data_IF_536004409158
#
_entry.id   IF_536004409158
#
_cell.length_a   1.000
_cell.length_b   1.000
_cell.length_c   1.000
_cell.angle_alpha   90.00
_cell.angle_beta   90.00
_cell.angle_gamma   90.00
#
_symmetry.space_group_name_H-M   'P 1'
#
loop_
_entity.id
_entity.type
_entity.pdbx_description
1 polymer ?
#
# COMPACT_ATOMS: atom_id res chain seq x y z
N UNK A 1 -82.03 19.58 43.77
CA UNK A 1 -81.89 19.72 42.41
C UNK A 1 -81.00 20.31 42.06
N UNK A 2 -80.87 21.96 42.28
CA UNK A 2 -79.95 22.59 41.94
C UNK A 2 -78.31 22.27 42.31
N UNK A 3 -78.61 22.19 43.33
CA UNK A 3 -76.55 21.57 44.13
C UNK A 3 -76.27 20.28 43.46
N UNK A 4 -76.75 19.24 43.39
CA UNK A 4 -76.42 18.20 42.21
C UNK A 4 -75.92 18.60 40.91
N UNK A 5 -77.00 19.54 40.14
CA UNK A 5 -76.23 20.19 39.15
C UNK A 5 -75.23 20.75 38.93
N UNK A 6 -74.71 21.78 40.02
CA UNK A 6 -73.61 22.39 40.78
C UNK A 6 -72.13 21.29 40.51
N UNK A 7 -72.39 20.72 41.25
CA UNK A 7 -71.50 19.58 41.28
C UNK A 7 -71.12 18.75 40.15
N UNK A 8 -71.81 17.98 39.65
CA UNK A 8 -71.76 17.81 38.09
C UNK A 8 -71.38 18.42 36.69
N UNK A 9 -71.41 20.01 36.93
CA UNK A 9 -70.81 21.02 35.98
C UNK A 9 -69.39 20.93 36.29
N UNK A 10 -69.20 21.00 37.73
CA UNK A 10 -67.47 21.14 38.64
C UNK A 10 -66.30 19.85 37.92
N UNK A 11 -66.97 18.99 38.26
CA UNK A 11 -66.49 17.42 37.95
C UNK A 11 -65.87 17.56 36.67
N UNK A 12 -67.07 17.51 35.64
CA UNK A 12 -66.94 17.91 33.60
C UNK A 12 -65.85 18.71 34.37
N UNK A 13 -65.74 20.01 34.72
CA UNK A 13 -64.73 21.12 34.20
C UNK A 13 -63.43 20.39 34.52
N UNK A 14 -63.55 19.90 35.82
CA UNK A 14 -61.82 19.13 36.38
C UNK A 14 -61.23 18.36 35.57
N UNK A 15 -62.15 17.16 34.73
CA UNK A 15 -61.80 16.49 33.98
C UNK A 15 -61.11 17.13 32.59
N UNK A 16 -62.14 18.55 32.27
CA UNK A 16 -61.10 18.95 31.07
C UNK A 16 -59.75 19.50 31.32
N UNK A 17 -59.96 20.35 32.57
CA UNK A 17 -59.23 20.82 32.90
C UNK A 17 -57.73 19.93 32.41
N UNK A 18 -57.82 18.87 33.78
CA UNK A 18 -56.77 17.55 34.00
C UNK A 18 -56.32 17.15 32.59
N UNK A 19 -56.92 16.89 31.28
CA UNK A 19 -56.66 16.34 30.31
C UNK A 19 -56.30 17.53 29.48
N UNK A 20 -56.73 18.69 29.76
CA UNK A 20 -55.83 19.83 28.84
C UNK A 20 -54.37 19.74 29.48
N UNK A 21 -53.86 19.96 30.98
CA UNK A 21 -53.01 20.05 31.74
C UNK A 21 -51.67 18.83 31.18
N UNK A 22 -52.36 17.44 31.05
CA UNK A 22 -51.79 16.21 30.70
C UNK A 22 -51.08 16.55 29.60
N UNK A 23 -52.12 16.71 28.54
CA UNK A 23 -51.71 17.36 26.75
C UNK A 23 -50.76 18.24 26.97
N UNK A 24 -50.92 19.30 27.27
CA UNK A 24 -49.63 20.17 27.47
C UNK A 24 -48.59 20.20 28.06
N UNK A 25 -48.70 19.38 29.18
CA UNK A 25 -47.17 18.71 29.58
C UNK A 25 -46.67 17.26 28.57
N UNK A 26 -47.44 17.00 27.76
CA UNK A 26 -46.88 16.07 27.40
C UNK A 26 -46.41 16.60 26.04
N UNK A 27 -46.78 17.53 25.18
CA UNK A 27 -46.39 18.66 24.18
C UNK A 27 -45.19 18.82 24.92
N UNK A 28 -45.07 19.60 25.71
CA UNK A 28 -44.00 20.17 26.44
C UNK A 28 -42.87 18.90 26.27
N UNK A 29 -42.80 17.86 26.81
CA UNK A 29 -42.35 16.84 27.01
C UNK A 29 -41.79 16.64 25.73
N UNK A 30 -42.52 16.46 24.71
CA UNK A 30 -42.39 16.06 23.36
C UNK A 30 -41.56 17.28 22.81
N UNK A 31 -41.69 18.28 22.83
CA UNK A 31 -40.58 19.64 22.32
C UNK A 31 -39.41 19.49 22.81
N UNK A 32 -39.19 19.42 24.43
CA UNK A 32 -37.76 18.49 24.93
C UNK A 32 -37.15 18.04 24.43
N UNK A 33 -37.97 17.08 23.92
CA UNK A 33 -36.97 15.95 23.63
C UNK A 33 -36.39 15.92 22.15
N UNK A 34 -37.58 16.78 21.46
CA UNK A 34 -37.23 16.98 20.02
C UNK A 34 -35.89 18.14 19.79
N UNK A 35 -36.26 18.83 20.91
CA UNK A 35 -34.95 19.78 20.92
C UNK A 35 -33.22 19.10 21.49
N UNK A 36 -34.03 18.13 22.27
CA UNK A 36 -32.34 17.17 22.79
C UNK A 36 -32.03 16.19 21.35
N UNK A 37 -32.82 16.11 20.46
CA UNK A 37 -32.59 15.01 19.79
C UNK A 37 -31.53 16.00 18.54
N UNK A 38 -31.74 17.41 18.12
CA UNK A 38 -31.35 18.08 17.34
C UNK A 38 -29.90 18.38 18.00
N UNK A 39 -29.72 18.86 19.51
CA UNK A 39 -28.82 18.64 19.83
C UNK A 39 -27.42 17.36 20.44
N UNK A 40 -27.70 16.39 20.31
CA UNK A 40 -27.35 15.23 20.40
C UNK A 40 -26.70 14.96 18.46
N UNK A 41 -28.16 15.18 17.16
CA UNK A 41 -27.43 14.91 16.25
C UNK A 41 -26.45 16.05 15.75
N UNK A 42 -26.30 17.41 16.20
CA UNK A 42 -25.77 18.28 15.21
C UNK A 42 -24.51 18.41 16.47
N UNK A 43 -24.45 18.13 17.55
CA UNK A 43 -22.77 17.92 18.39
C UNK A 43 -22.60 16.82 18.31
N UNK A 44 -22.69 15.59 18.38
CA UNK A 44 -22.70 14.44 18.63
C UNK A 44 -22.49 13.39 17.10
N UNK A 45 -23.41 13.37 17.07
CA UNK A 45 -23.30 12.11 15.34
C UNK A 45 -23.16 12.87 14.48
N UNK A 46 -23.76 13.99 14.10
CA UNK A 46 -23.01 14.23 12.93
C UNK A 46 -21.24 14.46 12.77
N UNK A 47 -20.70 14.92 13.81
CA UNK A 47 -18.63 15.28 13.54
C UNK A 47 -18.62 13.83 14.09
N UNK A 48 -19.37 12.86 14.28
CA UNK A 48 -18.69 11.75 14.59
C UNK A 48 -19.17 11.02 13.12
N UNK A 49 -20.01 10.56 12.65
CA UNK A 49 -19.93 9.71 11.90
C UNK A 49 -19.61 10.56 10.15
N UNK A 50 -19.41 11.80 10.71
CA UNK A 50 -18.98 13.01 9.35
C UNK A 50 -17.53 12.85 9.28
N UNK A 51 -16.88 12.85 10.88
CA UNK A 51 -15.47 12.75 10.74
C UNK A 51 -14.79 11.55 9.97
N UNK A 52 -16.00 10.31 10.18
CA UNK A 52 -15.12 8.43 10.40
C UNK A 52 -15.47 8.56 8.59
N UNK A 53 -16.57 9.22 7.49
CA UNK A 53 -16.24 8.82 6.61
C UNK A 53 -15.70 9.70 5.76
N UNK A 54 -15.16 11.21 5.78
CA UNK A 54 -14.36 11.91 5.64
C UNK A 54 -12.66 12.00 5.88
N UNK A 55 -12.64 10.73 6.79
CA UNK A 55 -11.11 10.11 6.82
C UNK A 55 -11.33 9.03 5.83
N UNK A 56 -12.15 8.48 5.92
CA UNK A 56 -12.57 7.50 4.24
C UNK A 56 -11.87 7.87 3.15
N UNK A 57 -12.57 8.96 2.47
CA UNK A 57 -12.50 9.78 1.46
C UNK A 57 -10.93 10.29 1.44
N UNK A 58 -10.59 11.10 2.97
CA UNK A 58 -9.00 11.24 2.70
C UNK A 58 -8.28 10.18 2.65
N UNK A 59 -8.44 9.11 3.59
CA UNK A 59 -7.59 8.09 3.25
C UNK A 59 -7.33 7.14 1.74
N UNK A 60 -8.76 7.73 1.31
CA UNK A 60 -8.66 7.00 -0.59
C UNK A 60 -7.97 7.64 -1.31
N UNK A 61 -7.94 9.14 -1.14
CA UNK A 61 -7.16 10.46 -1.72
C UNK A 61 -5.78 10.55 -1.38
N UNK A 62 -5.25 9.37 -0.54
CA UNK A 62 -3.99 9.70 0.44
C UNK A 62 -2.94 9.35 -1.11
N UNK A 63 -1.77 9.60 -1.20
CA UNK A 63 -0.62 8.92 -1.39
C UNK A 63 0.96 8.92 -0.32
N UNK A 64 0.95 7.56 -0.61
CA UNK A 64 2.45 7.05 -0.10
C UNK A 64 3.93 7.68 -0.60
N UNK A 65 4.59 7.81 -0.07
CA UNK A 65 6.05 8.95 -0.55
C UNK A 65 6.56 7.60 0.14
N UNK A 66 7.28 6.93 -0.27
CA UNK A 66 8.12 6.62 0.16
C UNK A 66 9.58 6.05 -0.51
N UNK A 67 10.95 5.49 0.34
CA UNK A 67 12.15 5.73 -0.39
C UNK A 67 12.70 4.26 -0.37
N UNK A 68 12.25 3.32 -1.78
CA UNK A 68 13.16 1.65 -2.11
C UNK A 68 14.45 1.87 -1.95
N UNK A 69 15.30 1.65 -0.85
CA UNK A 69 16.59 1.27 -1.48
C UNK A 69 16.83 -0.10 -1.72
N UNK A 70 17.31 0.32 -3.56
CA UNK A 70 17.73 -0.81 -4.23
C UNK A 70 19.13 -1.23 -4.22
N UNK A 71 19.44 -2.45 -3.54
CA UNK A 71 20.68 -3.35 -3.19
C UNK A 71 20.92 -3.86 -3.88
N UNK A 72 21.52 -4.38 -4.97
CA UNK A 72 21.97 -5.37 -5.66
C UNK A 72 23.48 -5.54 -6.34
N UNK A 73 24.01 -6.42 -6.76
CA UNK A 73 24.87 -6.94 -7.31
C UNK A 73 24.86 -7.67 -9.00
N UNK A 74 24.89 -6.73 -9.73
CA UNK A 74 24.97 -7.44 -11.35
C UNK A 74 26.42 -7.66 -11.81
N UNK A 75 26.48 -9.07 -12.40
CA UNK A 75 27.28 -9.25 -13.45
C UNK A 75 27.64 -8.69 -14.31
N UNK A 76 28.94 -8.37 -14.60
CA UNK A 76 29.93 -7.50 -15.49
C UNK A 76 30.50 -8.40 -16.53
N UNK A 77 29.60 -9.29 -17.42
CA UNK A 77 30.82 -10.30 -18.16
C UNK A 77 30.79 -9.41 -19.55
N UNK A 78 31.95 -9.14 -19.91
CA UNK A 78 31.99 -8.71 -21.26
C UNK A 78 33.35 -9.12 -21.73
N UNK A 79 34.19 -8.95 -22.79
CA UNK A 79 35.18 -8.89 -23.07
C UNK A 79 36.10 -7.35 -24.07
N UNK A 80 36.85 -7.17 -23.70
CA UNK A 80 37.54 -5.74 -23.85
C UNK A 80 38.72 -6.19 -24.76
N UNK A 81 38.82 -5.99 -26.20
CA UNK A 81 39.15 -6.03 -27.28
C UNK A 81 40.54 -5.21 -27.06
N UNK A 82 41.82 -5.42 -26.34
CA UNK A 82 43.19 -4.59 -26.48
C UNK A 82 43.75 -4.42 -27.67
N UNK A 83 43.66 -3.29 -28.49
CA UNK A 83 44.83 -3.29 -29.51
C UNK A 83 45.50 -2.49 -29.11
N UNK A 84 46.56 -2.35 -28.43
CA UNK A 84 48.12 -1.67 -28.49
C UNK A 84 49.26 -1.79 -28.74
N UNK A 85 50.12 -0.92 -29.57
CA UNK A 85 51.48 -1.50 -29.75
C UNK A 85 52.43 -1.41 -28.10
N UNK A 86 52.81 -2.16 -27.88
CA UNK A 86 53.39 -1.89 -27.23
C UNK A 86 55.02 -2.37 -26.80
N UNK A 87 55.99 -2.13 -26.33
CA UNK A 87 57.14 -2.91 -25.70
C UNK A 87 57.43 -3.65 -25.09
N UNK A 88 57.67 -5.41 -25.59
CA UNK A 88 57.99 -6.31 -24.68
C UNK A 88 59.22 -6.35 -24.27
N UNK A 89 59.32 -7.40 -23.16
CA UNK A 89 60.71 -7.63 -22.89
C UNK A 89 61.35 -8.91 -23.49
N UNK A 90 61.92 -9.21 -24.02
CA UNK A 90 62.30 -11.07 -23.62
C UNK A 90 63.03 -11.43 -22.34
N UNK A 91 61.81 -12.47 -22.04
CA UNK A 91 62.18 -13.10 -20.49
C UNK A 91 63.51 -13.98 -20.33
N UNK A 92 63.26 -14.67 -21.79
CA UNK A 92 64.90 -15.26 -22.13
C UNK A 92 65.06 -15.33 -23.23
N UNK A 93 66.31 -16.34 -23.81
CA UNK A 93 66.73 -16.31 -25.27
C UNK A 93 65.78 -17.00 -26.24
N UNK A 94 65.60 -16.25 -27.01
CA UNK A 94 64.53 -17.09 -28.26
C UNK A 94 65.63 -16.90 -29.51
N UNK A 95 65.71 -18.64 -30.15
CA UNK A 95 66.49 -18.73 -31.18
C UNK A 95 65.37 -18.63 -32.60
N UNK A 96 65.67 -17.96 -33.80
CA UNK A 96 65.33 -17.90 -35.19
C UNK A 96 65.97 -18.60 -35.94
N UNK A 97 65.16 -18.91 -36.92
CA UNK A 97 65.81 -19.68 -38.38
C UNK A 97 65.76 -19.12 -38.87
N UNK A 98 66.46 -17.48 -39.84
CA UNK A 98 66.04 -16.68 -40.86
C UNK A 98 66.71 -17.33 -41.85
N UNK A 99 66.15 -17.15 -43.04
CA UNK A 99 66.57 -17.32 -44.62
C UNK A 99 67.69 -15.87 -44.93
N UNK A 100 68.82 -15.23 -44.95
CA UNK A 100 69.29 -14.29 -45.13
C UNK A 100 70.27 -14.45 -46.34
N UNK A 101 70.00 -13.14 -47.39
CA UNK A 101 70.85 -12.70 -48.44
C UNK A 101 71.50 -12.49 -48.26
N UNK A 102 73.10 -12.48 -48.41
CA UNK A 102 74.63 -12.64 -47.93
C UNK A 102 75.05 -11.62 -49.37
N UNK A 103 75.57 -10.42 -49.20
CA UNK A 103 76.40 -9.56 -50.75
C UNK A 103 77.42 -9.65 -49.95
N UNK A 104 78.17 -10.83 -51.02
CA UNK A 104 79.50 -10.76 -50.47
C UNK A 104 80.40 -9.57 -51.03
N UNK A 105 81.33 -8.80 -50.25
CA UNK A 105 81.61 -7.37 -50.86
C UNK A 105 82.96 -7.87 -51.24
N UNK A 106 82.85 -7.26 -52.93
CA UNK A 106 84.08 -7.46 -53.67
C UNK A 106 83.58 -7.82 -55.26
N UNK A 107 82.34 -8.03 -55.50
CA UNK A 107 81.23 -8.57 -56.66
C UNK A 107 81.01 -9.72 -56.56
N UNK A 108 80.83 -10.43 -55.95
CA UNK A 108 80.97 -11.93 -55.62
C UNK A 108 79.91 -12.59 -55.43
N UNK A 109 78.90 -11.98 -56.32
CA UNK A 109 77.20 -12.42 -56.34
C UNK A 109 76.47 -12.31 -54.77
N UNK A 110 75.24 -12.84 -54.74
CA UNK A 110 74.27 -13.23 -53.35
C UNK A 110 74.00 -14.27 -53.21
N UNK A 111 74.49 -14.85 -51.59
CA UNK A 111 74.19 -15.97 -51.36
C UNK A 111 73.30 -16.23 -50.36
N UNK A 112 72.41 -16.92 -50.89
CA UNK A 112 70.98 -17.73 -49.77
C UNK A 112 71.45 -18.64 -48.99
N UNK A 113 71.43 -17.86 -47.62
CA UNK A 113 71.79 -19.12 -46.63
C UNK A 113 71.07 -19.09 -45.45
N UNK A 114 70.84 -20.24 -44.90
CA UNK A 114 69.97 -20.44 -43.51
C UNK A 114 70.80 -19.90 -42.71
N UNK A 115 70.77 -18.95 -41.79
CA UNK A 115 71.55 -18.81 -40.04
C UNK A 115 70.34 -18.81 -39.13
N UNK A 116 71.31 -19.43 -38.21
CA UNK A 116 70.68 -19.42 -36.74
C UNK A 116 70.86 -18.39 -35.85
N UNK A 117 70.00 -17.44 -35.43
CA UNK A 117 70.27 -16.09 -34.57
C UNK A 117 69.61 -16.34 -33.23
N UNK A 118 70.16 -16.11 -32.42
CA UNK A 118 69.78 -16.31 -30.88
C UNK A 118 69.05 -14.62 -30.31
N UNK A 119 67.88 -14.22 -30.08
CA UNK A 119 67.45 -13.42 -29.52
C UNK A 119 67.82 -13.10 -28.26
N UNK A 120 69.01 -12.33 -27.54
CA UNK A 120 69.61 -12.31 -26.00
C UNK A 120 67.73 -11.67 -25.30
N UNK A 121 67.69 -12.62 -24.64
CA UNK A 121 66.99 -11.84 -23.32
C UNK A 121 67.12 -10.57 -22.59
N UNK A 122 66.19 -9.85 -22.46
CA UNK A 122 66.16 -8.59 -22.79
C UNK A 122 65.90 -7.49 -23.59
N UNK A 123 65.80 -7.82 -24.34
CA UNK A 123 65.67 -7.30 -26.06
C UNK A 123 64.56 -6.46 -25.90
N UNK A 124 64.17 -5.55 -26.23
CA UNK A 124 63.07 -4.63 -26.46
C UNK A 124 62.58 -4.72 -27.64
N UNK A 125 61.33 -5.70 -28.12
CA UNK A 125 60.36 -5.75 -28.91
C UNK A 125 59.39 -5.06 -28.88
N UNK A 126 58.98 -4.22 -30.06
CA UNK A 126 57.85 -3.01 -30.31
C UNK A 126 57.18 -4.64 -31.17
N UNK A 127 55.75 -4.79 -30.57
CA UNK A 127 54.83 -5.56 -31.04
C UNK A 127 53.20 -4.84 -30.66
N UNK A 128 52.81 -5.33 -31.64
CA UNK A 128 51.07 -4.81 -32.08
C UNK A 128 50.37 -6.16 -31.05
N UNK A 129 50.45 -5.52 -30.25
CA UNK A 129 49.45 -6.53 -29.56
C UNK A 129 47.89 -6.66 -29.53
N UNK A 130 47.08 -7.73 -30.14
CA UNK A 130 45.72 -7.75 -30.26
C UNK A 130 45.39 -9.16 -29.36
N UNK A 131 44.62 -8.69 -28.13
CA UNK A 131 44.57 -9.75 -27.13
C UNK A 131 42.34 -9.36 -26.50
N UNK A 132 42.16 -10.18 -26.31
CA UNK A 132 40.69 -10.11 -25.91
C UNK A 132 40.55 -10.38 -24.76
N UNK A 133 40.36 -9.44 -23.60
CA UNK A 133 40.62 -9.48 -22.22
C UNK A 133 39.17 -9.65 -21.70
N UNK A 134 38.51 -11.38 -21.06
CA UNK A 134 37.69 -11.30 -20.74
C UNK A 134 37.57 -10.61 -19.46
N UNK A 135 36.34 -9.77 -18.82
CA UNK A 135 36.13 -9.25 -17.19
C UNK A 135 34.36 -9.91 -17.47
N UNK A 136 35.24 -10.22 -15.72
CA UNK A 136 33.78 -11.08 -14.64
C UNK A 136 33.68 -10.36 -13.54
N UNK A 137 33.15 -9.44 -13.22
CA UNK A 137 33.83 -8.62 -12.02
C UNK A 137 31.59 -8.07 -11.49
N UNK A 138 31.79 -8.88 -10.04
CA UNK A 138 30.46 -8.15 -9.70
C UNK A 138 30.47 -6.77 -9.32
N UNK A 139 29.23 -5.82 -10.18
CA UNK A 139 29.07 -4.79 -9.57
C UNK A 139 28.27 -4.02 -8.95
N UNK A 140 28.50 -4.00 -7.36
CA UNK A 140 27.38 -3.52 -6.09
C UNK A 140 26.93 -2.05 -6.86
N UNK A 141 25.68 -2.00 -6.73
CA UNK A 141 24.98 -0.75 -7.02
C UNK A 141 23.71 -0.65 -5.57
N UNK A 142 23.98 0.78 -5.64
CA UNK A 142 23.06 1.42 -4.17
C UNK A 142 22.31 2.32 -4.79
N UNK A 143 21.47 2.29 -5.08
CA UNK A 143 20.14 3.24 -5.39
C UNK A 143 19.22 3.15 -4.53
N UNK A 144 19.22 4.31 -4.26
CA UNK A 144 17.33 4.69 -3.29
C UNK A 144 16.58 5.84 -4.45
N UNK A 145 15.34 4.98 -4.66
CA UNK A 145 14.34 5.51 -5.38
C UNK A 145 13.16 5.97 -4.74
N UNK A 146 12.76 6.91 -4.82
CA UNK A 146 11.30 7.44 -4.03
C UNK A 146 10.62 7.21 -5.63
N UNK A 147 9.18 6.60 -4.38
CA UNK A 147 8.36 5.81 -4.96
C UNK A 147 7.10 7.08 -4.49
N UNK A 148 6.46 6.97 -4.94
CA UNK A 148 4.36 7.96 -5.03
C UNK A 148 3.47 7.03 -5.37
N UNK A 149 3.22 6.33 -4.40
CA UNK A 149 1.64 5.44 -4.60
C UNK A 149 0.05 5.95 -4.35
N UNK A 150 -0.35 6.34 -5.06
CA UNK A 150 -1.62 6.76 -4.90
C UNK A 150 -2.68 5.42 -3.87
N UNK A 151 -3.13 5.52 -3.12
CA UNK A 151 -3.73 4.54 -2.76
C UNK A 151 -5.34 3.98 -3.33
N UNK A 152 -5.92 5.21 -3.66
CA UNK A 152 -6.67 4.48 -4.71
C UNK A 152 -6.02 3.69 -6.36
N UNK A 153 -4.89 3.30 -6.15
CA UNK A 153 -4.34 2.60 -7.54
C UNK A 153 -3.70 1.74 -6.95
N UNK A 154 -4.01 1.46 -5.76
CA UNK A 154 -3.59 -0.22 -4.86
C UNK A 154 -4.38 -0.94 -4.36
N UNK A 155 -4.03 -2.31 -4.00
CA UNK A 155 -4.85 -3.16 -3.19
C UNK A 155 -5.62 -2.87 -1.93
N UNK A 156 -5.26 -1.59 -1.66
CA UNK A 156 -5.97 -1.12 0.08
C UNK A 156 -6.70 -0.32 -0.70
N UNK A 157 -7.09 0.04 -1.95
CA UNK A 157 -8.27 1.04 -2.11
C UNK A 157 -9.62 0.01 -2.21
N UNK A 158 -9.92 -1.37 -2.06
CA UNK A 158 -10.74 -2.53 -2.05
C UNK A 158 -11.20 -2.12 -0.32
N UNK A 159 -10.74 -2.64 0.34
CA UNK A 159 -10.91 -2.31 1.97
C UNK A 159 -12.07 -1.17 2.13
N UNK A 160 -10.82 0.01 1.99
CA UNK A 160 -11.22 1.51 2.24
C UNK A 160 -12.60 1.90 1.69
N UNK A 161 -12.71 1.39 0.46
CA UNK A 161 -13.98 1.94 -0.98
C UNK A 161 -14.93 1.24 0.24
N UNK A 162 -15.10 -0.19 0.46
CA UNK A 162 -15.81 -0.82 1.22
C UNK A 162 -16.87 -0.43 2.52
N UNK A 163 -15.48 0.48 3.07
CA UNK A 163 -15.97 1.29 4.26
C UNK A 163 -16.45 2.38 4.13
N UNK A 164 -16.02 3.40 3.00
CA UNK A 164 -16.62 4.25 2.63
C UNK A 164 -17.95 3.60 2.36
N UNK A 165 -18.16 3.36 1.55
CA UNK A 165 -19.51 2.48 0.95
C UNK A 165 -20.54 2.25 2.10
N UNK A 166 -19.85 1.72 3.42
CA UNK A 166 -21.17 1.07 4.25
C UNK A 166 -21.45 2.28 5.15
N UNK A 167 -20.65 3.36 5.17
CA UNK A 167 -21.23 4.75 5.73
C UNK A 167 -21.71 5.89 5.08
N UNK A 168 -21.31 5.84 3.69
CA UNK A 168 -21.76 7.05 2.80
C UNK A 168 -23.48 7.23 2.94
N UNK A 169 -24.35 6.31 2.86
CA UNK A 169 -25.82 5.80 3.06
C UNK A 169 -26.42 6.56 4.76
N UNK A 170 -25.43 6.37 5.43
CA UNK A 170 -25.76 7.28 6.86
C UNK A 170 -25.12 8.18 6.90
N UNK A 171 -24.21 8.83 6.30
CA UNK A 171 -23.55 10.22 6.17
C UNK A 171 -24.13 11.01 5.33
N UNK A 172 -24.59 10.75 3.81
CA UNK A 172 -25.78 11.49 3.37
C UNK A 172 -26.97 11.46 4.32
N UNK A 173 -27.63 10.43 4.37
CA UNK A 173 -28.88 10.66 5.36
C UNK A 173 -28.79 11.74 6.55
N UNK A 174 -27.78 11.75 7.29
CA UNK A 174 -27.86 12.63 8.42
C UNK A 174 -27.53 13.62 8.32
N UNK A 175 -26.74 13.83 6.94
CA UNK A 175 -26.32 15.52 6.64
C UNK A 175 -27.61 16.28 6.03
N UNK A 176 -28.33 15.44 5.31
CA UNK A 176 -29.50 15.70 4.43
C UNK A 176 -30.80 15.70 5.56
N UNK A 177 -30.73 15.24 6.77
CA UNK A 177 -31.92 15.91 8.02
C UNK A 177 -31.59 16.76 8.23
N UNK A 178 -32.65 17.21 8.38
CA UNK A 178 -33.04 18.75 9.40
C UNK A 178 -31.98 18.98 10.77
N UNK A 179 -31.42 20.10 10.38
CA UNK A 179 -31.03 20.54 11.57
C UNK A 179 -31.88 20.99 12.99
N UNK A 180 -33.02 21.33 12.69
CA UNK A 180 -34.54 22.46 13.42
C UNK A 180 -35.39 21.54 13.01
N UNK A 181 -36.53 22.19 13.74
CA UNK A 181 -38.15 22.43 13.82
C UNK A 181 -38.72 23.24 12.43
N UNK A 182 -37.93 24.03 11.61
CA UNK A 182 -38.21 24.74 10.90
C UNK A 182 -38.21 24.20 9.66
N UNK A 183 -36.61 23.25 9.39
CA UNK A 183 -36.15 22.23 8.70
C UNK A 183 -36.99 21.00 8.59
N UNK A 184 -37.56 20.66 9.67
CA UNK A 184 -38.53 19.63 9.89
C UNK A 184 -39.74 19.72 9.08
N UNK A 185 -40.03 20.71 9.05
CA UNK A 185 -41.74 21.62 8.25
C UNK A 185 -41.53 21.22 6.84
N UNK A 186 -40.72 21.65 6.44
CA UNK A 186 -40.17 21.85 5.04
C UNK A 186 -40.09 20.44 4.53
N UNK A 187 -38.98 19.51 5.27
CA UNK A 187 -38.50 18.31 4.94
C UNK A 187 -39.93 17.14 4.59
N UNK A 188 -40.96 17.11 6.07
CA UNK A 188 -42.25 16.62 6.23
C UNK A 188 -43.12 17.13 4.77
N UNK A 189 -42.71 18.13 4.25
CA UNK A 189 -43.81 19.07 2.87
C UNK A 189 -43.32 18.21 1.91
N UNK A 190 -41.53 18.21 1.49
CA UNK A 190 -41.66 16.86 0.24
C UNK A 190 -41.45 15.49 0.15
N UNK A 191 -41.09 15.22 1.44
CA UNK A 191 -42.17 13.96 1.94
C UNK A 191 -43.41 13.36 1.70
N UNK A 192 -44.23 14.45 1.68
CA UNK A 192 -46.05 14.42 1.43
C UNK A 192 -45.94 14.46 -0.03
N UNK A 193 -45.00 15.82 -0.65
CA UNK A 193 -44.81 15.78 -2.23
C UNK A 193 -43.68 14.67 -2.91
N UNK A 194 -43.20 14.05 -2.14
CA UNK A 194 -42.42 12.72 -2.93
C UNK A 194 -41.50 12.95 -3.62
N UNK A 195 -40.94 14.19 -3.08
CA UNK A 195 -39.54 14.84 -3.31
C UNK A 195 -38.26 14.78 -2.27
N UNK A 196 -38.78 14.15 -1.20
CA UNK A 196 -37.64 13.95 -0.06
C UNK A 196 -36.84 13.10 -0.56
N UNK A 197 -35.41 13.53 -1.16
CA UNK A 197 -34.45 12.33 -1.03
C UNK A 197 -33.30 12.93 0.22
N UNK A 198 -33.06 11.76 0.91
CA UNK A 198 -32.02 11.61 1.84
C UNK A 198 -30.59 10.87 1.25
N UNK A 199 -31.14 10.96 0.49
CA UNK A 199 -29.75 9.92 -0.25
C UNK A 199 -29.02 10.95 -1.19
N UNK A 200 -29.37 12.16 -1.54
CA UNK A 200 -28.94 12.70 -2.21
C UNK A 200 -27.24 13.21 -2.45
N UNK A 201 -26.39 13.00 -3.08
CA UNK A 201 -25.37 13.29 -3.03
C UNK A 201 -25.38 14.88 -2.49
N UNK A 202 -24.26 15.81 -1.91
CA UNK A 202 -23.86 16.73 -1.54
C UNK A 202 -22.85 16.95 -0.93
N UNK A 203 -21.98 18.43 -1.10
CA UNK A 203 -20.32 18.61 -1.25
C UNK A 203 -19.48 17.93 -0.07
N UNK A 204 -20.83 17.20 1.14
CA UNK A 204 -20.05 16.16 1.77
C UNK A 204 -19.47 14.91 1.81
N UNK A 205 -20.00 14.48 0.82
CA UNK A 205 -20.09 12.67 0.04
C UNK A 205 -18.85 12.71 -0.76
N UNK A 206 -17.82 14.36 -0.47
CA UNK A 206 -16.80 14.30 -1.47
C UNK A 206 -15.44 15.11 -0.70
N UNK A 207 -15.51 15.17 0.25
CA UNK A 207 -15.21 15.86 1.10
C UNK A 207 -13.73 15.35 2.44
N UNK A 208 -13.22 15.22 1.66
CA UNK A 208 -11.38 14.48 2.61
C UNK A 208 -11.47 15.08 3.86
N UNK A 209 -10.85 14.60 5.07
CA UNK A 209 -11.08 15.09 6.12
C UNK A 209 -9.44 15.87 5.94
N UNK A 210 -9.20 17.02 6.21
CA UNK A 210 -8.00 18.02 6.60
C UNK A 210 -7.10 17.72 7.67
N UNK A 211 -6.24 16.49 6.67
CA UNK A 211 -4.51 16.31 7.27
C UNK A 211 -4.12 15.28 6.71
N UNK A 212 -4.68 14.42 5.35
CA UNK A 212 -4.06 13.35 4.47
C UNK A 212 -3.30 14.08 3.71
N UNK A 213 -2.17 13.39 3.23
CA UNK A 213 -1.07 13.64 2.50
C UNK A 213 -1.32 13.92 1.07
N UNK A 214 -1.61 15.13 0.92
CA UNK A 214 -1.42 15.45 -1.28
C UNK A 214 -0.38 15.67 -1.25
N UNK A 215 0.79 16.07 -0.60
CA UNK A 215 2.12 16.87 -0.81
C UNK A 215 3.04 15.75 -1.18
N UNK A 216 2.52 14.46 -0.74
CA UNK A 216 3.73 13.45 -1.01
C UNK A 216 3.66 13.51 -2.41
N UNK A 217 4.63 13.43 -3.34
CA UNK A 217 4.97 13.61 -4.64
C UNK A 217 5.10 14.94 -5.41
N UNK A 218 4.99 16.03 -4.32
CA UNK A 218 6.00 16.98 -5.06
C UNK A 218 7.15 16.92 -5.17
N UNK A 219 7.57 17.52 -6.61
CA UNK A 219 8.41 17.47 -7.33
C UNK A 219 9.05 15.81 -7.42
N UNK A 220 8.10 14.80 -8.14
CA UNK A 220 8.07 13.33 -8.49
C UNK A 220 8.12 13.32 -9.68
N UNK A 221 9.27 13.47 -10.79
CA UNK A 221 8.90 13.43 -11.91
C UNK A 221 8.37 11.96 -12.87
N UNK A 222 8.41 10.67 -11.92
CA UNK A 222 7.92 9.69 -12.60
C UNK A 222 6.68 9.61 -12.61
N UNK A 223 5.45 10.19 -11.92
CA UNK A 223 4.18 10.09 -11.39
C UNK A 223 3.39 9.63 -12.54
N UNK A 224 3.76 10.08 -14.15
CA UNK A 224 3.18 10.29 -14.99
C UNK A 224 4.12 8.95 -16.04
N UNK A 225 4.93 8.46 -15.83
CA UNK A 225 5.61 7.54 -16.59
C UNK A 225 4.99 5.95 -16.09
N UNK A 226 4.28 5.47 -17.59
CA UNK A 226 3.47 4.47 -17.69
C UNK A 226 4.10 3.28 -16.54
N UNK A 227 3.62 2.68 -16.08
CA UNK A 227 4.07 1.00 -15.24
C UNK A 227 4.37 -0.39 -16.23
N UNK A 228 5.22 -0.32 -16.75
CA UNK A 228 5.86 -1.66 -17.80
C UNK A 228 4.29 -2.68 -17.79
N UNK A 229 4.13 -3.15 -19.03
CA UNK A 229 2.63 -4.04 -19.02
C UNK A 229 3.23 -5.29 -17.92
N UNK A 230 4.67 -5.72 -17.38
CA UNK A 230 4.74 -7.62 -17.02
C UNK A 230 4.49 -6.53 -15.55
N UNK A 231 4.69 -5.27 -15.17
CA UNK A 231 4.74 -4.73 -13.74
C UNK A 231 3.00 -4.44 -13.00
N UNK A 232 2.21 -4.42 -14.23
CA UNK A 232 0.54 -3.64 -13.76
C UNK A 232 -0.13 -4.88 -12.92
N UNK A 233 -0.78 -4.61 -12.23
CA UNK A 233 -1.49 -5.38 -11.19
C UNK A 233 -2.69 -5.95 -12.31
N UNK A 234 -2.67 -7.49 -11.82
CA UNK A 234 -3.84 -7.98 -12.55
C UNK A 234 -5.36 -7.07 -12.23
N UNK A 235 -6.05 -6.50 -12.84
CA UNK A 235 -7.62 -6.34 -12.22
C UNK A 235 -8.39 -7.55 -12.36
N UNK A 236 -8.68 -7.72 -11.17
CA UNK A 236 -10.08 -8.56 -10.65
C UNK A 236 -11.21 -8.56 -10.76
N UNK A 237 -11.68 -7.63 -11.02
CA UNK A 237 -12.80 -7.00 -11.78
C UNK A 237 -13.80 -7.50 -10.59
N UNK A 238 -13.67 -7.87 -9.07
CA UNK A 238 -14.41 -8.14 -8.30
C UNK A 238 -14.22 -6.51 -7.31
N UNK A 239 -15.93 -6.41 -7.06
CA UNK A 239 -16.13 -4.98 -6.82
C UNK A 239 -16.61 -5.26 -5.01
N UNK A 240 -16.19 -4.24 -4.35
CA UNK A 240 -16.70 -4.21 -2.70
C UNK A 240 -18.39 -4.09 -2.89
N UNK A 241 -18.82 -5.06 -1.52
CA UNK A 241 -20.11 -5.74 -1.43
C UNK A 241 -20.61 -4.59 -0.97
N UNK A 242 -19.86 -3.52 -0.62
CA UNK A 242 -20.65 -2.31 0.04
C UNK A 242 -21.66 -2.52 1.05
N UNK A 243 -22.51 -1.61 1.42
CA UNK A 243 -23.47 -1.54 2.24
C UNK A 243 -24.62 -2.14 2.09
N UNK A 244 -25.48 -1.79 3.19
CA UNK A 244 -26.99 -2.28 2.77
C UNK A 244 -27.17 -2.10 1.01
N UNK A 245 -28.02 -3.12 0.59
CA UNK A 245 -28.06 -2.97 -1.19
C UNK A 245 -29.18 -2.32 -1.37
N UNK A 246 -30.78 -2.11 -0.62
CA UNK A 246 -31.24 -1.14 -1.08
C UNK A 246 -30.82 0.49 -1.30
N UNK A 247 -29.65 0.63 -0.78
CA UNK A 247 -29.24 2.22 -0.11
C UNK A 247 -27.98 1.98 -1.67
N UNK A 248 -26.88 0.75 -1.16
CA UNK A 248 -25.97 1.14 -2.42
C UNK A 248 -26.43 0.83 -3.81
N UNK A 249 -28.01 0.61 -3.92
CA UNK A 249 -28.35 0.46 -5.13
C UNK A 249 -28.57 2.05 -5.55
N UNK A 250 -28.86 3.08 -4.95
CA UNK A 250 -29.01 4.24 -5.16
C UNK A 250 -27.82 4.93 -5.03
N UNK A 251 -26.29 4.42 -4.94
CA UNK A 251 -24.87 4.85 -4.74
C UNK A 251 -24.65 4.63 -6.06
N UNK A 252 -24.67 3.01 -6.46
CA UNK A 252 -23.86 2.48 -7.61
C UNK A 252 -24.90 1.71 -8.51
N UNK A 253 -25.68 2.46 -9.23
CA UNK A 253 -26.98 2.08 -9.80
C UNK A 253 -26.29 0.97 -10.86
N UNK A 254 -25.12 1.47 -11.94
CA UNK A 254 -24.69 0.89 -12.71
C UNK A 254 -24.22 -1.15 -12.07
N UNK A 255 -24.11 -1.24 -10.64
CA UNK A 255 -23.79 -2.68 -10.30
C UNK A 255 -25.81 -3.41 -10.35
N UNK A 256 -26.24 -2.97 -10.20
CA UNK A 256 -27.79 -3.22 -10.32
C UNK A 256 -28.92 -3.43 -11.65
N UNK A 257 -27.78 -2.92 -12.29
CA UNK A 257 -28.83 -3.19 -13.66
C UNK A 257 -28.68 -4.91 -13.95
N UNK A 258 -29.92 -4.32 -14.59
CA UNK A 258 -30.66 -6.27 -14.81
C UNK A 258 -30.88 -7.34 -14.10
N UNK A 259 -31.43 -6.66 -12.29
CA UNK A 259 -31.22 -7.38 -11.31
C UNK A 259 -30.05 -8.54 -10.80
N UNK A 260 -28.94 -7.76 -11.21
CA UNK A 260 -27.72 -7.73 -10.58
C UNK A 260 -27.56 -7.23 -9.32
N UNK A 261 -26.17 -7.85 -8.78
CA UNK A 261 -25.75 -7.48 -7.59
C UNK A 261 -24.75 -7.54 -7.42
N UNK A 262 -23.95 -6.03 -6.33
CA UNK A 262 -22.03 -6.43 -6.22
C UNK A 262 -21.86 -8.30 -6.18
N UNK A 263 -22.88 -9.01 -5.34
CA UNK A 263 -22.81 -10.47 -5.12
C UNK A 263 -22.18 -10.96 -6.97
N UNK A 264 -23.24 -11.16 -7.39
CA UNK A 264 -23.35 -11.53 -8.69
C UNK A 264 -22.26 -11.46 -10.05
N UNK A 265 -22.09 -9.48 -9.60
CA UNK A 265 -20.75 -9.09 -10.48
C UNK A 265 -19.40 -10.17 -9.92
N UNK A 266 -19.13 -10.52 -9.26
CA UNK A 266 -18.00 -10.91 -8.06
C UNK A 266 -18.24 -12.52 -8.30
N UNK A 267 -19.55 -12.94 -8.61
CA UNK A 267 -19.39 -14.29 -9.26
C UNK A 267 -19.02 -14.19 -10.30
N UNK A 268 -19.24 -13.56 -11.57
CA UNK A 268 -18.95 -13.50 -12.97
C UNK A 268 -17.42 -13.30 -13.31
N UNK A 269 -16.50 -12.04 -12.29
CA UNK A 269 -15.31 -12.61 -11.99
C UNK A 269 -14.59 -13.19 -11.79
N UNK A 270 -14.86 -13.84 -10.63
CA UNK A 270 -14.37 -15.42 -9.81
C UNK A 270 -14.46 -16.13 -11.15
N UNK A 271 -15.25 -16.44 -11.52
CA UNK A 271 -15.26 -17.23 -12.99
C UNK A 271 -14.67 -17.16 -14.36
N UNK A 272 -14.71 -15.65 -14.38
CA UNK A 272 -13.19 -15.58 -15.75
C UNK A 272 -11.82 -15.24 -15.06
N UNK A 273 -11.59 -15.62 -13.59
CA UNK A 273 -10.48 -15.55 -12.96
C UNK A 273 -10.18 -16.45 -13.65
N UNK A 274 -11.08 -17.80 -12.77
CA UNK A 274 -11.04 -18.62 -12.53
C UNK A 274 -10.91 -19.70 -14.11
N UNK A 275 -11.09 -19.17 -15.31
CA UNK A 275 -11.28 -19.26 -16.69
C UNK A 275 -10.09 -18.63 -17.33
N UNK A 276 -8.89 -17.96 -16.82
CA UNK A 276 -7.49 -17.80 -16.72
C UNK A 276 -6.54 -18.62 -15.72
N UNK A 277 -6.92 -19.27 -15.08
CA UNK A 277 -6.41 -20.01 -14.62
C UNK A 277 -5.27 -19.70 -12.66
N UNK A 278 -6.47 -18.31 -12.24
CA UNK A 278 -6.08 -17.77 -11.41
C UNK A 278 -6.17 -18.12 -9.87
N UNK A 279 -5.84 -18.95 -8.99
CA UNK A 279 -6.17 -19.43 -8.39
C UNK A 279 -6.35 -18.28 -6.90
N UNK A 280 -7.68 -18.45 -6.29
CA UNK A 280 -8.88 -18.11 -4.88
C UNK A 280 -7.93 -17.49 -4.60
N UNK A 281 -6.58 -17.82 -4.10
CA UNK A 281 -5.63 -17.64 -2.85
C UNK A 281 -5.10 -16.72 -3.19
N UNK A 282 -5.13 -16.23 -4.54
CA UNK A 282 -4.41 -15.08 -4.70
C UNK A 282 -5.12 -13.50 -4.60
N UNK A 283 -6.31 -13.82 -4.37
CA UNK A 283 -7.59 -12.39 -4.28
C UNK A 283 -8.48 -12.22 -3.14
N UNK A 284 -8.71 -13.67 -2.48
CA UNK A 284 -9.65 -14.10 -1.18
C UNK A 284 -8.83 -13.80 0.53
N UNK A 285 -7.28 -13.93 0.31
CA UNK A 285 -6.77 -13.88 1.66
C UNK A 285 -6.27 -15.25 2.07
N UNK A 286 -6.46 -16.14 1.45
CA UNK A 286 -6.03 -17.51 2.25
C UNK A 286 -4.97 -17.71 1.50
N UNK A 287 -4.10 -16.29 0.78
CA UNK A 287 -2.70 -16.56 0.40
C UNK A 287 -1.89 -17.33 1.59
N UNK A 288 -1.93 -16.50 3.08
CA UNK A 288 -1.33 -17.31 4.29
C UNK A 288 -1.54 -18.83 4.46
N UNK A 289 -2.40 -19.11 3.86
CA UNK A 289 -3.00 -20.69 4.55
C UNK A 289 -2.37 -21.89 4.08
N UNK A 290 -1.48 -21.10 2.58
CA UNK A 290 -0.94 -22.09 1.59
C UNK A 290 0.54 -22.82 1.90
N UNK A 291 1.60 -21.78 2.95
CA UNK A 291 2.82 -22.26 3.05
C UNK A 291 2.73 -22.62 4.06
N UNK A 292 3.38 -23.96 3.62
CA UNK A 292 4.41 -24.77 4.68
C UNK A 292 5.39 -23.93 5.27
N UNK A 293 5.28 -23.75 6.24
CA UNK A 293 6.88 -23.25 7.03
C UNK A 293 7.73 -24.42 6.98
N UNK A 294 8.52 -24.25 5.81
CA UNK A 294 9.55 -25.33 6.00
C UNK A 294 10.36 -24.25 6.57
N UNK A 295 10.66 -25.05 7.80
CA UNK A 295 12.13 -24.27 8.72
C UNK A 295 12.72 -25.42 8.04
N UNK A 296 13.62 -25.30 7.38
CA UNK A 296 15.12 -25.72 7.20
C UNK A 296 15.98 -25.31 8.43
N UNK A 297 15.63 -26.76 9.35
CA UNK A 297 16.95 -26.95 10.46
C UNK A 297 18.33 -26.96 9.46
N UNK A 298 19.12 -26.19 9.69
CA UNK A 298 20.59 -26.37 8.62
C UNK A 298 20.92 -27.84 9.21
N UNK A 299 21.35 -28.64 8.68
CA UNK A 299 21.51 -30.10 9.13
C UNK A 299 23.50 -29.72 9.49
N UNK A 300 22.90 -29.53 10.77
CA UNK A 300 24.15 -29.56 11.95
C UNK A 300 24.15 -31.32 12.35
N UNK A 301 24.60 -31.87 11.33
CA UNK A 301 25.22 -32.73 11.89
C UNK A 301 27.32 -32.71 12.02
N UNK A 302 26.91 -33.19 13.73
CA UNK A 302 28.49 -33.09 13.85
C UNK A 302 29.19 -34.08 14.26
N UNK A 303 30.00 -34.06 13.81
CA UNK A 303 31.49 -35.12 13.98
C UNK A 303 31.22 -36.14 14.63
N UNK A 304 31.02 -37.61 14.78
CA UNK A 304 31.03 -37.78 15.83
C UNK A 304 32.66 -38.51 16.03
N UNK A 305 33.40 -38.06 17.09
CA UNK A 305 34.74 -38.33 17.70
C UNK A 305 34.15 -38.88 19.23
N UNK A 306 34.57 -40.03 19.79
CA UNK A 306 34.22 -40.59 21.06
C UNK A 306 34.77 -39.93 22.05
N UNK A 307 34.14 -40.19 23.67
CA UNK A 307 35.16 -40.38 24.66
C UNK A 307 34.92 -38.72 25.37
N UNK A 308 34.27 -39.07 27.04
CA UNK A 308 34.34 -38.02 27.99
C UNK A 308 33.06 -37.29 28.29
N UNK A 309 32.91 -37.79 29.65
CA UNK A 309 32.09 -37.55 30.28
C UNK A 309 31.87 -35.58 30.79
N UNK A 310 30.51 -35.28 31.25
CA UNK A 310 30.46 -34.21 32.03
C UNK A 310 29.38 -33.06 32.16
N UNK A 311 28.59 -33.33 32.60
CA UNK A 311 27.61 -32.61 33.52
C UNK A 311 26.75 -31.60 33.08
N UNK A 312 26.07 -31.08 32.86
CA UNK A 312 25.17 -30.05 32.63
C UNK A 312 24.72 -28.76 33.70
N UNK A 313 25.56 -27.64 33.97
CA UNK A 313 25.65 -26.55 34.56
C UNK A 313 23.87 -25.64 34.77
N UNK A 314 23.37 -25.34 35.65
CA UNK A 314 22.31 -25.03 35.87
C UNK A 314 21.77 -23.85 35.04
N UNK A 315 20.91 -23.73 34.45
CA UNK A 315 20.05 -22.38 34.28
C UNK A 315 19.67 -21.09 35.18
N UNK A 316 20.36 -20.20 35.01
CA UNK A 316 19.82 -18.79 35.50
C UNK A 316 18.83 -18.05 35.00
N UNK A 317 18.45 -17.74 35.76
CA UNK A 317 16.35 -16.76 34.86
C UNK A 317 16.97 -15.40 35.64
N UNK A 318 16.91 -14.59 34.47
CA UNK A 318 16.91 -13.29 34.36
C UNK A 318 15.95 -12.27 35.43
N UNK A 319 16.49 -11.45 36.20
CA UNK A 319 15.78 -10.54 37.32
C UNK A 319 15.62 -9.50 36.82
N UNK A 320 14.22 -8.69 36.97
CA UNK A 320 13.55 -8.01 36.47
C UNK A 320 14.39 -6.41 37.13
N UNK A 321 14.34 -5.62 35.81
CA UNK A 321 15.18 -4.11 36.22
C UNK A 321 14.29 -3.24 36.97
N UNK A 322 14.78 -2.30 37.51
CA UNK A 322 13.74 -1.56 38.51
C UNK A 322 14.56 0.13 38.28
N UNK A 323 13.65 0.86 38.22
CA UNK A 323 14.31 2.09 37.76
C UNK A 323 13.77 2.99 38.72
N UNK A 324 15.29 3.63 39.31
CA UNK A 324 15.00 4.29 40.33
C UNK A 324 13.83 5.83 40.88
N UNK A 325 13.41 5.93 41.10
CA UNK A 325 12.75 7.53 40.97
C UNK A 325 13.93 8.28 42.11
N UNK A 326 13.67 9.91 40.92
CA UNK A 326 14.30 10.96 41.52
C UNK A 326 13.76 12.06 42.76
N UNK A 327 14.32 11.47 43.75
CA UNK A 327 14.51 12.83 44.85
C UNK A 327 13.69 13.67 45.49
N UNK A 328 13.59 13.70 47.07
CA UNK A 328 14.08 14.51 47.85
C UNK A 328 13.94 14.37 49.18
N UNK A 329 14.87 15.39 49.80
CA UNK A 329 14.56 16.50 51.26
C UNK A 329 15.60 15.70 52.26
N UNK A 330 16.56 15.84 52.55
CA UNK A 330 17.28 16.67 53.95
C UNK A 330 18.37 17.06 53.64
N UNK A 331 18.36 18.58 54.63
CA UNK A 331 18.04 19.26 55.54
C UNK A 331 19.43 18.88 56.29
N UNK A 332 19.69 20.57 56.18
CA UNK A 332 21.06 21.45 57.21
C UNK A 332 20.86 22.91 56.16
#
# INVERSE_FOLDING_TARGET
>A
MRMLKAIGTGLKNFFILFSFIVNLVLVVIILALVFMIFDIKNNIVTPLVSGLHSSFVGLDEATIDWTIPVRDSIPVVMDIPLQTETTVVLTENVPLFVNANITLPGGGGNLSATVNLTLPQGLELPVALDLNVPVDEQLDVSLDVRAVIPIADTQLHDPIENLRLTFEPIARALYNLPDGLGDTISLIGEALAGRANLLAANAYSEDPWPGYSQTAGVGYTLAGEPVPIANQPLVTGIVPLGGIPAMDQVLRPELYENNANPQAANEAAIAHLDALGISRRAYDGSYAEGQPVEVEQPNTEPPTDPSGSAQLPPTVVPTAIVIPETGQGAGS
#
